data_IF_131251807577
#
_entry.id   IF_131251807577
#
_cell.length_a   1.000
_cell.length_b   1.000
_cell.length_c   1.000
_cell.angle_alpha   90.00
_cell.angle_beta   90.00
_cell.angle_gamma   90.00
#
_symmetry.space_group_name_H-M   'P 1'
#
loop_
_entity.id
_entity.type
_entity.pdbx_description
1 polymer ?
#
# COMPACT_ATOMS: atom_id res chain seq x y z
N UNK A 1 -2.72 -31.08 26.55
CA UNK A 1 -3.31 -30.56 25.43
C UNK A 1 -3.46 -29.01 25.57
N UNK A 2 -2.63 -28.12 24.85
CA UNK A 2 -2.35 -26.56 25.00
C UNK A 2 -3.42 -26.15 23.80
N UNK A 3 -4.89 -26.09 24.43
CA UNK A 3 -6.04 -24.96 23.72
C UNK A 3 -6.30 -23.65 23.36
N UNK A 4 -5.44 -22.98 22.30
CA UNK A 4 -5.93 -21.63 22.20
C UNK A 4 -7.23 -20.77 22.22
N UNK A 5 -7.33 -19.60 22.64
CA UNK A 5 -8.62 -19.16 22.66
C UNK A 5 -8.80 -17.81 22.22
N UNK A 6 -8.93 -17.43 20.76
CA UNK A 6 -8.72 -15.57 20.25
C UNK A 6 -10.26 -15.17 20.19
N UNK A 7 -10.36 -13.98 20.33
CA UNK A 7 -11.84 -13.03 20.34
C UNK A 7 -11.09 -11.97 19.82
N UNK A 8 -11.68 -11.48 18.36
CA UNK A 8 -11.35 -10.44 17.53
C UNK A 8 -12.78 -9.29 17.50
N UNK A 9 -12.83 -8.43 17.86
CA UNK A 9 -13.37 -7.44 17.65
C UNK A 9 -13.06 -6.14 17.07
N UNK A 10 -13.85 -5.77 15.66
CA UNK A 10 -13.37 -4.85 15.11
C UNK A 10 -14.28 -3.77 14.14
N UNK A 11 -15.12 -3.07 14.73
CA UNK A 11 -16.25 -2.04 14.47
C UNK A 11 -17.27 -3.29 14.63
N UNK A 12 -18.00 -3.59 13.55
CA UNK A 12 -19.23 -4.40 13.44
C UNK A 12 -18.43 -5.95 13.63
N UNK A 13 -17.71 -5.97 13.22
CA UNK A 13 -16.82 -7.63 12.96
C UNK A 13 -16.38 -8.19 14.42
N UNK A 14 -16.83 -8.99 14.77
CA UNK A 14 -17.04 -10.21 15.35
C UNK A 14 -16.19 -11.73 15.36
N UNK A 15 -15.16 -11.71 15.47
CA UNK A 15 -15.02 -13.46 15.69
C UNK A 15 -14.50 -14.39 16.87
N UNK A 16 -14.68 -15.39 16.73
CA UNK A 16 -14.13 -16.29 17.81
C UNK A 16 -13.53 -17.62 17.42
N UNK A 17 -12.34 -17.75 17.73
CA UNK A 17 -11.55 -18.96 17.33
C UNK A 17 -11.14 -19.71 18.43
N UNK A 18 -11.14 -21.10 18.78
CA UNK A 18 -11.01 -22.19 19.44
C UNK A 18 -10.09 -23.43 19.29
N UNK A 19 -8.93 -23.60 19.29
CA UNK A 19 -8.28 -25.15 18.91
C UNK A 19 -7.14 -25.04 19.38
N UNK A 20 -6.33 -25.95 18.35
CA UNK A 20 -4.52 -25.70 18.50
C UNK A 20 -4.40 -24.94 17.90
N UNK A 21 -2.68 -24.23 18.32
CA UNK A 21 -2.54 -22.80 18.47
C UNK A 21 -1.81 -22.84 16.60
N UNK A 22 -1.47 -23.83 16.03
CA UNK A 22 -1.56 -23.54 14.97
C UNK A 22 -3.01 -23.35 14.17
N UNK A 23 -3.93 -24.08 14.11
CA UNK A 23 -5.47 -23.97 13.56
C UNK A 23 -5.83 -22.87 13.66
N UNK A 24 -5.76 -21.97 15.40
CA UNK A 24 -6.37 -20.70 15.30
C UNK A 24 -5.64 -19.89 14.66
N UNK A 25 -4.34 -19.74 14.48
CA UNK A 25 -3.19 -19.22 13.85
C UNK A 25 -3.65 -18.60 12.51
N UNK A 26 -4.33 -19.82 11.61
CA UNK A 26 -4.44 -19.51 10.50
C UNK A 26 -5.69 -19.34 10.13
N UNK A 27 -6.79 -19.17 11.13
CA UNK A 27 -8.20 -18.89 10.98
C UNK A 27 -7.89 -17.44 11.26
N UNK A 28 -7.04 -16.79 12.34
CA UNK A 28 -6.79 -15.20 13.02
C UNK A 28 -6.76 -14.57 11.24
N UNK A 29 -5.33 -14.95 10.39
CA UNK A 29 -4.70 -14.33 9.90
C UNK A 29 -5.90 -14.56 8.40
N UNK A 30 -6.52 -15.25 8.18
CA UNK A 30 -7.66 -15.75 7.17
C UNK A 30 -8.77 -14.78 7.20
N UNK A 31 -9.28 -14.51 9.16
CA UNK A 31 -10.17 -13.40 8.99
C UNK A 31 -10.01 -12.21 8.75
N UNK A 32 -8.40 -11.81 9.35
CA UNK A 32 -7.78 -10.73 8.93
C UNK A 32 -7.55 -10.12 7.49
N UNK A 33 -7.43 -11.12 6.71
CA UNK A 33 -6.66 -10.84 5.33
C UNK A 33 -8.49 -10.96 4.65
N UNK A 34 -8.93 -11.17 5.06
CA UNK A 34 -10.38 -11.21 4.32
C UNK A 34 -11.56 -9.93 4.88
N UNK A 35 -11.18 -9.85 5.98
CA UNK A 35 -12.45 -8.12 6.56
C UNK A 35 -12.12 -6.88 6.33
N UNK A 36 -10.61 -6.68 6.20
CA UNK A 36 -9.50 -5.63 6.37
C UNK A 36 -8.82 -5.24 4.92
N UNK A 37 -9.60 -4.76 4.08
CA UNK A 37 -9.27 -4.64 2.54
C UNK A 37 -7.50 -4.39 2.36
N UNK A 38 -7.49 -3.23 3.27
CA UNK A 38 -5.53 -2.60 3.52
C UNK A 38 -4.93 -3.89 4.17
N UNK A 39 -5.47 -4.62 5.00
CA UNK A 39 -4.40 -6.01 5.41
C UNK A 39 -3.83 -6.95 4.52
N UNK A 40 -4.35 -7.51 3.86
CA UNK A 40 -3.36 -8.23 2.84
C UNK A 40 -2.39 -6.94 1.15
N UNK A 41 -2.65 -6.02 1.53
CA UNK A 41 -1.75 -5.02 0.69
C UNK A 41 -0.23 -5.08 2.05
N UNK A 42 -0.94 -4.51 2.93
CA UNK A 42 -0.22 -4.18 4.19
C UNK A 42 0.75 -5.21 4.16
N UNK A 43 0.29 -6.85 4.43
CA UNK A 43 1.30 -7.73 4.61
C UNK A 43 1.86 -8.22 3.33
N UNK A 44 1.87 -7.56 2.11
CA UNK A 44 2.63 -8.30 0.97
C UNK A 44 3.56 -6.95 0.99
N UNK A 45 3.39 -5.80 1.58
CA UNK A 45 4.30 -4.73 1.17
C UNK A 45 4.98 -5.15 2.47
N UNK A 46 4.85 -5.70 3.92
CA UNK A 46 6.13 -5.74 4.38
C UNK A 46 6.91 -6.76 4.96
N UNK A 47 6.25 -7.85 3.57
CA UNK A 47 7.09 -9.03 3.24
C UNK A 47 8.25 -8.87 2.00
N UNK A 48 8.10 -7.45 1.90
CA UNK A 48 9.02 -6.99 1.01
C UNK A 48 10.90 -6.44 1.72
N UNK A 49 11.36 -6.69 1.62
CA UNK A 49 12.62 -5.99 2.56
C UNK A 49 12.90 -4.50 1.80
N UNK A 50 12.58 -3.57 2.88
CA UNK A 50 13.10 -2.25 2.83
C UNK A 50 11.79 -1.29 1.45
N UNK A 51 10.60 -2.28 1.49
CA UNK A 51 9.64 -1.46 0.95
C UNK A 51 9.24 0.13 1.57
N UNK A 52 9.25 -0.23 3.24
CA UNK A 52 8.81 1.27 3.90
C UNK A 52 9.45 1.91 3.65
N UNK A 53 11.04 2.10 3.31
CA UNK A 53 11.75 3.08 3.39
C UNK A 53 11.74 3.62 1.84
N UNK A 54 11.57 2.95 1.15
CA UNK A 54 11.46 3.03 -0.51
C UNK A 54 10.18 3.65 -0.61
N UNK A 55 8.75 3.57 -0.50
CA UNK A 55 7.68 4.25 -0.05
C UNK A 55 7.59 5.48 0.72
N UNK A 56 8.23 5.92 2.07
CA UNK A 56 8.35 6.91 2.58
C UNK A 56 9.66 7.53 1.72
N UNK A 57 10.40 7.26 1.13
CA UNK A 57 11.41 8.35 0.07
C UNK A 57 10.46 8.90 -0.59
N UNK A 58 9.64 7.70 -1.45
CA UNK A 58 8.76 8.24 -2.72
C UNK A 58 7.70 9.31 -2.09
N UNK A 59 7.25 8.98 -0.88
CA UNK A 59 5.90 9.95 -0.46
C UNK A 59 6.49 11.21 -0.44
N UNK A 60 7.95 11.97 0.16
CA UNK A 60 8.77 13.17 0.08
C UNK A 60 8.10 14.02 -1.41
N UNK A 61 8.53 12.88 -2.37
CA UNK A 61 8.51 13.52 -3.68
C UNK A 61 7.38 13.36 -4.83
N UNK A 62 6.83 12.46 -4.22
CA UNK A 62 5.36 11.79 -5.47
C UNK A 62 4.54 12.06 -4.50
N UNK A 63 3.43 12.68 -5.04
CA UNK A 63 1.83 12.27 -4.26
C UNK A 63 1.13 11.99 -5.35
N UNK A 64 0.00 11.30 -4.86
CA UNK A 64 -1.18 10.82 -5.64
C UNK A 64 -2.82 11.14 -4.98
N UNK A 65 -3.69 11.47 -5.96
CA UNK A 65 -5.04 12.10 -5.95
C UNK A 65 -5.83 10.79 -6.81
N UNK A 66 -7.28 10.81 -6.72
CA UNK A 66 -8.00 9.95 -7.78
C UNK A 66 -7.62 10.99 -8.95
N UNK A 67 -8.08 12.34 -8.73
CA UNK A 67 -8.43 13.11 -9.78
C UNK A 67 -7.11 13.69 -10.32
N UNK A 68 -6.03 13.69 -9.84
CA UNK A 68 -4.95 14.28 -10.71
C UNK A 68 -4.06 13.21 -10.88
N UNK A 69 -4.14 12.12 -10.61
CA UNK A 69 -3.14 10.63 -10.70
C UNK A 69 -2.13 11.05 -9.70
N UNK A 70 -0.97 10.58 -10.25
CA UNK A 70 0.69 10.64 -9.44
C UNK A 70 1.00 11.99 -9.64
N UNK A 71 1.40 12.52 -9.19
CA UNK A 71 2.41 14.25 -9.38
C UNK A 71 3.64 14.38 -8.31
N UNK A 72 4.45 15.46 -8.88
CA UNK A 72 5.93 15.89 -8.13
C UNK A 72 4.95 16.92 -7.03
N UNK A 73 5.95 16.42 -5.64
CA UNK A 73 5.53 17.56 -4.96
C UNK A 73 6.19 18.61 -4.88
N UNK A 74 7.45 18.00 -5.62
CA UNK A 74 8.72 19.21 -5.38
C UNK A 74 8.82 19.60 -7.08
N UNK A 75 9.39 21.29 -6.79
CA UNK A 75 9.28 21.80 -7.77
C UNK A 75 10.26 21.10 -9.17
N UNK A 76 10.41 20.71 -10.52
CA UNK A 76 11.46 19.87 -10.88
C UNK A 76 12.07 20.75 -11.16
N UNK A 77 12.13 22.23 -11.14
CA UNK A 77 13.39 23.13 -11.40
C UNK A 77 14.39 23.39 -10.77
N UNK A 78 13.95 22.69 -9.38
CA UNK A 78 15.38 22.40 -7.77
C UNK A 78 16.05 21.32 -7.85
N UNK A 79 15.93 20.81 -8.94
CA UNK A 79 16.53 19.16 -9.15
C UNK A 79 17.72 19.62 -10.72
N UNK A 80 18.74 18.51 -10.39
CA UNK A 80 19.01 18.25 -11.62
C UNK A 80 18.89 18.03 -12.69
N UNK A 81 18.82 18.37 -14.11
CA UNK A 81 17.87 18.22 -14.68
C UNK A 81 17.59 16.48 -15.16
N UNK A 82 18.93 15.78 -15.32
CA UNK A 82 18.69 14.39 -15.42
C UNK A 82 17.82 14.05 -14.29
N UNK A 83 17.88 14.09 -12.99
CA UNK A 83 17.09 13.13 -12.21
C UNK A 83 15.91 14.03 -12.47
N UNK A 84 15.19 15.08 -12.71
CA UNK A 84 13.87 15.86 -12.59
C UNK A 84 13.54 14.75 -14.37
N UNK A 85 14.15 14.80 -15.28
CA UNK A 85 13.37 13.96 -16.44
C UNK A 85 13.23 12.69 -16.15
N UNK A 86 14.01 11.68 -15.50
CA UNK A 86 13.38 10.95 -15.24
C UNK A 86 12.56 10.48 -14.17
N UNK A 87 12.22 11.49 -12.83
CA UNK A 87 11.35 11.46 -11.97
C UNK A 87 10.07 11.50 -13.31
N UNK A 88 9.85 12.46 -13.67
CA UNK A 88 8.80 12.71 -14.23
C UNK A 88 8.58 11.94 -15.92
N UNK A 89 9.52 11.14 -16.51
CA UNK A 89 8.90 9.93 -16.94
C UNK A 89 8.53 8.93 -16.53
N UNK A 90 9.02 8.83 -15.05
CA UNK A 90 8.51 7.35 -14.24
C UNK A 90 7.25 7.74 -13.71
N UNK A 91 7.12 9.41 -13.27
CA UNK A 91 5.48 9.61 -12.72
C UNK A 91 4.41 9.32 -14.10
N UNK A 92 4.75 10.03 -15.34
CA UNK A 92 4.25 9.98 -16.15
C UNK A 92 3.87 8.28 -16.61
N UNK A 93 4.75 7.25 -16.59
CA UNK A 93 4.55 5.97 -16.86
C UNK A 93 3.37 5.23 -16.18
N UNK A 94 3.93 5.39 -14.78
CA UNK A 94 2.95 5.04 -13.47
C UNK A 94 1.53 5.80 -13.90
N UNK A 95 1.25 7.01 -14.51
CA UNK A 95 -0.37 7.74 -14.50
C UNK A 95 -1.03 6.65 -16.00
N UNK A 96 0.22 6.75 -16.50
CA UNK A 96 -0.42 5.54 -17.93
C UNK A 96 -0.86 4.28 -17.50
N UNK A 97 -0.32 3.39 -16.17
CA UNK A 97 -0.80 2.08 -15.84
C UNK A 97 -1.86 2.12 -15.02
N UNK A 98 -2.03 3.63 -14.30
CA UNK A 98 -3.21 3.68 -13.43
C UNK A 98 -4.38 4.52 -14.32
N UNK A 99 -4.02 4.35 -15.36
CA UNK A 99 -5.28 5.25 -16.49
C UNK A 99 -5.20 6.73 -16.44
N UNK A 100 -4.60 7.33 -16.17
CA UNK A 100 -4.45 9.01 -16.53
C UNK A 100 -3.79 9.55 -17.13
N UNK A 101 -3.63 8.73 -18.56
CA UNK A 101 -3.16 8.96 -19.56
C UNK A 101 -2.96 10.51 -20.47
N UNK A 102 -4.51 10.87 -20.16
CA UNK A 102 -4.48 12.18 -21.38
C UNK A 102 -5.81 12.76 -21.04
N UNK A 103 -4.75 14.03 -19.73
CA UNK A 103 -5.64 15.72 -19.84
C UNK A 103 -4.19 15.95 -20.21
N UNK A 104 -4.13 16.19 -21.71
CA UNK A 104 -3.55 17.42 -22.34
C UNK A 104 -3.67 18.11 -21.80
N UNK A 105 -3.09 19.12 -21.57
CA UNK A 105 -2.78 20.50 -20.97
C UNK A 105 -2.94 21.26 -22.57
N UNK A 106 -4.39 21.77 -22.93
CA UNK A 106 -4.54 22.43 -24.52
C UNK A 106 -3.80 23.76 -23.64
#
# INVERSE_FOLDING_TARGET
MTHLRVSIAYGELKAEFEGEPEDVYVQVVRFLERSIPGFVLASKLNALPGAEELLTKLGDVLAYTTDDGVFVKKSLADMPTSSALLLYAASRYVNNLLGFSDRQEC
#
